data_IF_240686230664
#
_entry.id   IF_240686230664
#
_cell.length_a   1.000
_cell.length_b   1.000
_cell.length_c   1.000
_cell.angle_alpha   90.00
_cell.angle_beta   90.00
_cell.angle_gamma   90.00
#
_symmetry.space_group_name_H-M   'P 1'
#
loop_
_entity.id
_entity.type
_entity.pdbx_description
1 polymer ?
#
# COMPACT_ATOMS: atom_id res chain seq x y z
N UNK A 1 -32.57 3.42 6.73
CA UNK A 1 -31.55 2.42 6.78
C UNK A 1 -30.05 2.58 7.85
N UNK A 2 -30.05 1.71 8.50
CA UNK A 2 -28.70 1.71 9.60
C UNK A 2 -27.59 1.25 9.01
N UNK A 3 -26.23 2.62 9.17
CA UNK A 3 -25.01 1.91 8.33
C UNK A 3 -24.23 0.54 9.26
N UNK A 4 -23.94 0.32 7.88
CA UNK A 4 -22.98 -1.29 7.98
C UNK A 4 -21.59 -1.08 9.16
N UNK A 5 -20.95 -2.23 9.55
CA UNK A 5 -19.88 -1.88 9.96
C UNK A 5 -18.59 -1.82 9.50
N UNK A 6 -18.75 -2.62 8.32
CA UNK A 6 -17.85 -2.63 7.44
C UNK A 6 -17.81 -1.59 5.91
N UNK A 7 -17.15 -0.23 6.36
CA UNK A 7 -16.56 1.24 5.80
C UNK A 7 -15.42 1.11 5.29
N UNK A 8 -15.12 0.64 4.10
CA UNK A 8 -13.89 0.18 3.35
C UNK A 8 -13.04 1.13 2.74
N UNK A 9 -12.15 1.37 3.97
CA UNK A 9 -11.05 2.75 3.58
C UNK A 9 -9.34 2.14 3.26
N UNK A 10 -9.71 2.46 1.82
CA UNK A 10 -7.91 1.42 1.89
C UNK A 10 -6.98 1.91 2.85
N UNK A 11 -6.41 3.44 2.79
CA UNK A 11 -5.48 3.82 3.64
C UNK A 11 -5.45 3.53 5.19
N UNK A 12 -6.77 3.23 5.89
CA UNK A 12 -7.12 3.05 7.04
C UNK A 12 -6.52 1.26 7.36
N UNK A 13 -6.99 0.78 6.49
CA UNK A 13 -7.01 -0.75 6.51
C UNK A 13 -5.21 -1.15 6.02
N UNK A 14 -4.67 -0.11 5.49
CA UNK A 14 -2.86 -0.46 5.29
C UNK A 14 -2.27 0.05 6.49
N UNK A 15 -2.67 1.32 6.99
CA UNK A 15 -2.55 1.08 8.20
C UNK A 15 -2.78 0.66 9.46
N UNK A 16 -3.48 0.25 9.18
CA UNK A 16 -4.16 -1.11 10.87
C UNK A 16 -3.20 -2.67 10.63
N UNK A 17 -3.69 -2.67 9.36
CA UNK A 17 -3.30 -4.27 8.91
C UNK A 17 -2.25 -4.39 7.81
N UNK A 18 -1.37 -3.61 7.80
CA UNK A 18 -0.29 -3.78 6.63
C UNK A 18 0.64 -4.54 7.63
N UNK A 19 1.96 -4.72 6.45
CA UNK A 19 3.10 -5.46 7.11
C UNK A 19 3.96 -4.96 8.08
N UNK A 20 4.28 -3.41 7.61
CA UNK A 20 4.65 -2.37 8.84
C UNK A 20 4.55 -2.68 10.16
N UNK A 21 3.06 -2.32 9.91
CA UNK A 21 2.33 -2.47 11.47
C UNK A 21 2.45 -3.51 12.40
N UNK A 22 2.86 -4.79 11.43
CA UNK A 22 2.56 -6.04 12.08
C UNK A 22 3.94 -6.38 13.11
N UNK A 23 5.04 -5.99 11.92
CA UNK A 23 6.43 -5.72 12.17
C UNK A 23 6.30 -4.60 13.24
N UNK A 24 6.03 -3.62 14.19
CA UNK A 24 6.16 -2.49 14.74
C UNK A 24 5.94 -3.05 15.94
N UNK A 25 4.80 -4.29 16.24
CA UNK A 25 4.72 -4.88 17.68
C UNK A 25 5.71 -6.70 17.99
N UNK A 26 5.68 -6.49 19.40
CA UNK A 26 5.61 -7.33 19.30
C UNK A 26 4.78 -9.08 18.74
N UNK A 27 3.66 -8.69 19.38
CA UNK A 27 2.26 -9.44 18.57
C UNK A 27 2.43 -9.46 17.26
N UNK A 28 2.20 -8.43 16.85
CA UNK A 28 1.84 -8.33 15.17
C UNK A 28 3.18 -9.09 14.74
N UNK A 29 4.70 -9.20 15.07
CA UNK A 29 5.82 -10.14 14.82
C UNK A 29 5.27 -11.77 14.94
N UNK A 30 4.46 -12.30 16.06
CA UNK A 30 4.50 -13.52 16.41
C UNK A 30 2.89 -13.74 15.54
N UNK A 31 2.35 -12.73 15.23
CA UNK A 31 1.24 -13.19 13.54
C UNK A 31 1.51 -13.56 12.44
N UNK A 32 3.30 -12.47 12.06
CA UNK A 32 4.00 -13.28 10.93
C UNK A 32 4.16 -14.40 11.09
N UNK A 33 4.81 -14.64 12.27
CA UNK A 33 5.81 -15.78 12.09
C UNK A 33 4.37 -17.01 12.12
N UNK A 34 3.74 -16.99 13.14
CA UNK A 34 2.33 -18.23 12.73
C UNK A 34 1.88 -18.27 11.07
N UNK A 35 1.70 -17.34 10.90
CA UNK A 35 1.25 -16.83 9.28
C UNK A 35 2.44 -17.46 8.31
N UNK A 36 3.45 -17.67 8.57
CA UNK A 36 4.85 -17.95 8.15
C UNK A 36 4.59 -19.55 8.15
N UNK A 37 4.56 -20.11 9.39
CA UNK A 37 4.71 -21.61 9.46
C UNK A 37 3.41 -22.29 8.87
N UNK A 38 2.24 -21.54 9.18
CA UNK A 38 1.45 -22.11 7.98
C UNK A 38 1.07 -22.22 7.15
N UNK A 39 2.49 -21.44 6.50
CA UNK A 39 2.48 -21.39 4.51
C UNK A 39 1.37 -20.78 4.07
N UNK A 40 0.51 -19.54 4.78
CA UNK A 40 -0.06 -18.74 4.27
C UNK A 40 0.57 -17.80 2.63
N UNK A 41 -0.21 -17.60 1.42
CA UNK A 41 0.29 -16.73 0.80
C UNK A 41 0.86 -15.70 0.75
N UNK A 42 -0.23 -15.29 1.42
CA UNK A 42 -0.53 -13.89 2.43
C UNK A 42 -0.58 -13.71 3.46
N UNK A 43 1.10 -12.75 4.20
CA UNK A 43 1.15 -12.74 5.23
C UNK A 43 0.81 -11.18 6.22
N UNK A 44 -0.02 -10.03 5.67
CA UNK A 44 -0.31 -9.06 5.82
C UNK A 44 -1.52 -8.21 4.11
N UNK A 45 -2.12 -6.81 4.79
CA UNK A 45 -2.65 -6.21 3.73
C UNK A 45 -1.81 -5.61 2.80
N UNK A 46 -1.59 -6.14 1.70
CA UNK A 46 -1.03 -5.25 0.51
C UNK A 46 -1.93 -4.17 -0.27
N UNK A 47 -1.46 -2.75 -0.98
CA UNK A 47 -2.31 -2.15 -1.33
C UNK A 47 -2.94 -2.94 -2.70
N UNK A 48 -4.01 -2.56 -3.25
CA UNK A 48 -5.10 -2.18 -4.39
C UNK A 48 -3.54 -1.64 -5.69
N UNK A 49 -2.89 -2.77 -6.43
CA UNK A 49 -1.89 -2.25 -7.09
C UNK A 49 -3.07 -1.97 -8.25
N UNK A 50 -4.25 -2.15 -8.81
CA UNK A 50 -4.43 -1.77 -9.79
C UNK A 50 -5.40 -0.05 -9.93
N UNK A 51 -5.07 0.67 -8.73
CA UNK A 51 -5.59 2.24 -8.80
C UNK A 51 -4.66 2.78 -9.43
N UNK A 52 -4.73 2.82 -10.86
CA UNK A 52 -4.02 3.95 -11.79
C UNK A 52 -3.47 4.79 -10.90
N UNK A 53 -1.78 4.31 -10.86
CA UNK A 53 -1.11 5.69 -10.12
C UNK A 53 -0.57 6.66 -10.76
N UNK A 54 -0.67 6.32 -12.25
CA UNK A 54 -0.33 7.41 -13.38
C UNK A 54 -1.65 7.77 -13.31
N UNK A 55 -1.82 9.44 -13.35
CA UNK A 55 -3.29 10.31 -14.04
C UNK A 55 -2.68 10.06 -15.59
N UNK A 56 -3.59 9.20 -15.91
CA UNK A 56 -3.00 8.86 -17.51
C UNK A 56 -3.48 10.67 -18.45
N UNK A 57 -3.74 11.89 -17.80
CA UNK A 57 -3.91 12.95 -18.36
C UNK A 57 -2.45 13.94 -17.74
N UNK A 58 -1.67 13.43 -17.42
CA UNK A 58 -0.57 13.71 -16.95
C UNK A 58 0.90 13.87 -18.06
N UNK A 59 0.36 12.48 -18.59
CA UNK A 59 1.26 12.37 -19.72
C UNK A 59 2.31 12.97 -20.67
N UNK A 60 1.61 14.45 -20.58
CA UNK A 60 2.08 15.40 -21.85
C UNK A 60 2.19 16.24 -21.69
N UNK A 61 2.98 16.92 -20.40
CA UNK A 61 3.83 18.46 -19.98
C UNK A 61 4.28 18.64 -19.06
N UNK A 62 3.77 18.02 -17.78
CA UNK A 62 4.38 18.16 -16.23
C UNK A 62 5.78 17.13 -16.29
N UNK A 63 5.57 15.94 -16.62
CA UNK A 63 6.64 14.50 -16.69
C UNK A 63 8.64 15.53 -17.62
N UNK A 64 7.47 15.97 -18.62
CA UNK A 64 8.67 16.42 -19.14
C UNK A 64 9.88 17.65 -18.86
N UNK A 65 8.82 18.45 -18.02
CA UNK A 65 9.06 19.52 -17.16
C UNK A 65 9.80 19.13 -16.03
N UNK A 66 9.60 18.47 -15.11
CA UNK A 66 10.26 18.11 -14.33
C UNK A 66 11.96 17.12 -14.65
N UNK A 67 11.92 16.71 -15.53
CA UNK A 67 13.00 15.89 -16.34
C UNK A 67 14.05 17.23 -16.90
N UNK A 68 13.60 18.10 -17.51
CA UNK A 68 14.58 19.32 -17.86
C UNK A 68 14.87 20.25 -16.15
N UNK A 69 13.71 20.11 -15.10
CA UNK A 69 14.52 20.89 -14.04
C UNK A 69 15.14 20.74 -13.03
N UNK A 70 15.53 19.46 -13.26
CA UNK A 70 16.59 18.18 -12.42
C UNK A 70 17.96 17.53 -13.69
N UNK A 71 18.46 18.10 -14.07
CA UNK A 71 19.53 17.73 -15.31
C UNK A 71 19.31 16.47 -15.33
N UNK A 72 19.17 15.76 -16.54
CA UNK A 72 19.55 14.34 -16.62
C UNK A 72 21.05 14.22 -16.30
N UNK A 73 20.98 12.90 -15.68
CA UNK A 73 22.38 12.35 -15.43
C UNK A 73 22.22 10.91 -14.52
N UNK A 74 21.19 9.40 -15.25
CA UNK A 74 23.19 8.76 -16.01
C UNK A 74 22.72 8.64 -17.70
#
# INVERSE_FOLDING_TARGET
MTKRTYQPKIRRRLRVHGFRQRMKTKGGRNVIKARRAKGRTSMAVSMNNHVKRINWNGSSATAYRSVKRFGGGK
#
